data_IF_869441879125
#
_entry.id   IF_869441879125
#
_cell.length_a   1.000
_cell.length_b   1.000
_cell.length_c   1.000
_cell.angle_alpha   90.00
_cell.angle_beta   90.00
_cell.angle_gamma   90.00
#
_symmetry.space_group_name_H-M   'P 1'
#
loop_
_entity.id
_entity.type
_entity.pdbx_description
1 polymer ?
#
# COMPACT_ATOMS: atom_id res chain seq x y z
N UNK A 1 12.62 1.03 -53.92
CA UNK A 1 12.49 0.10 -52.47
C UNK A 1 13.34 0.53 -51.79
N UNK A 2 13.51 1.59 -51.28
CA UNK A 2 14.27 2.06 -49.90
C UNK A 2 13.35 3.19 -49.91
N UNK A 3 13.02 4.25 -50.91
CA UNK A 3 12.35 5.52 -50.39
C UNK A 3 10.83 5.42 -50.26
N UNK A 4 10.41 4.11 -50.35
CA UNK A 4 8.62 4.02 -49.66
C UNK A 4 8.85 3.67 -48.13
N UNK A 5 9.94 2.74 -47.70
CA UNK A 5 9.67 3.07 -46.67
C UNK A 5 9.74 3.95 -45.40
N UNK A 6 10.74 5.10 -46.21
CA UNK A 6 10.91 6.59 -45.55
C UNK A 6 9.71 7.14 -45.56
N UNK A 7 9.33 7.26 -46.76
CA UNK A 7 7.29 7.79 -46.84
C UNK A 7 6.51 7.31 -46.56
N UNK A 8 6.27 5.64 -45.69
CA UNK A 8 4.82 4.89 -44.68
C UNK A 8 5.59 5.48 -43.35
N UNK A 9 7.02 5.49 -42.80
CA UNK A 9 7.14 6.29 -41.39
C UNK A 9 7.07 7.83 -41.20
N UNK A 10 7.01 8.42 -42.52
CA UNK A 10 6.39 9.68 -42.60
C UNK A 10 4.85 9.74 -41.89
N UNK A 11 4.38 9.32 -42.87
CA UNK A 11 2.59 9.06 -42.97
C UNK A 11 2.21 8.51 -41.50
N UNK A 12 2.87 7.90 -41.10
CA UNK A 12 2.39 7.39 -39.67
C UNK A 12 3.02 8.02 -38.80
N UNK A 13 3.89 8.66 -38.27
CA UNK A 13 4.06 10.12 -37.78
C UNK A 13 3.66 11.35 -37.43
N UNK A 14 3.13 11.53 -38.78
CA UNK A 14 2.50 12.64 -38.76
C UNK A 14 0.71 12.60 -38.45
N UNK A 15 0.13 10.89 -38.27
CA UNK A 15 -1.26 10.38 -37.87
C UNK A 15 -1.38 10.46 -36.43
N UNK A 16 0.28 10.16 -35.58
CA UNK A 16 0.37 9.91 -34.42
C UNK A 16 -0.06 10.84 -33.62
N UNK A 17 1.07 11.94 -34.25
CA UNK A 17 0.83 13.65 -33.71
C UNK A 17 -0.57 13.99 -34.09
N UNK A 18 -1.45 13.64 -34.82
CA UNK A 18 -2.92 14.59 -34.83
C UNK A 18 -4.27 13.72 -33.81
N UNK A 19 -3.60 12.43 -33.30
CA UNK A 19 -4.18 11.62 -32.59
C UNK A 19 -4.18 12.36 -31.00
N UNK A 20 -2.96 12.63 -30.54
CA UNK A 20 -2.13 13.27 -29.56
C UNK A 20 -2.35 14.86 -28.84
N UNK A 21 -2.98 15.59 -30.25
CA UNK A 21 -3.78 16.93 -29.72
C UNK A 21 -4.79 17.25 -29.70
N UNK A 22 -5.79 15.69 -29.02
CA UNK A 22 -7.23 16.01 -28.79
C UNK A 22 -7.29 15.83 -26.87
N UNK A 23 -7.11 17.04 -26.57
CA UNK A 23 -7.46 17.14 -25.06
C UNK A 23 -7.37 16.30 -24.02
N UNK A 24 -6.44 16.74 -23.28
CA UNK A 24 -6.56 16.64 -21.79
C UNK A 24 -7.21 17.99 -21.33
N UNK A 25 -8.23 17.84 -20.86
CA UNK A 25 -9.88 19.17 -20.63
C UNK A 25 -9.22 18.10 -18.65
N UNK A 26 -8.52 18.74 -17.86
CA UNK A 26 -9.26 18.90 -16.69
C UNK A 26 -7.92 19.56 -16.12
N UNK A 27 -7.72 20.90 -15.81
CA UNK A 27 -7.57 21.86 -14.47
C UNK A 27 -6.15 21.86 -13.73
N UNK A 28 -5.04 22.99 -14.57
CA UNK A 28 -4.53 23.91 -14.19
C UNK A 28 -4.99 24.31 -12.52
N UNK A 29 -4.39 25.03 -11.53
CA UNK A 29 -4.02 26.32 -10.90
C UNK A 29 -2.55 26.30 -10.62
N UNK A 30 -1.69 27.17 -11.22
CA UNK A 30 -0.50 27.41 -10.79
C UNK A 30 -0.23 28.61 -9.93
N UNK A 31 0.88 28.95 -8.78
CA UNK A 31 0.94 29.67 -7.77
C UNK A 31 2.54 29.84 -7.69
N UNK A 32 3.20 30.54 -8.62
CA UNK A 32 4.79 30.59 -8.55
C UNK A 32 4.83 32.12 -7.25
N UNK A 33 5.80 32.40 -6.69
CA UNK A 33 6.81 33.51 -6.68
C UNK A 33 7.61 33.47 -5.21
N UNK A 34 9.01 32.71 -5.38
CA UNK A 34 10.05 33.87 -4.83
C UNK A 34 10.19 33.98 -3.37
N UNK A 35 11.76 33.15 -2.82
CA UNK A 35 12.71 33.74 -2.42
C UNK A 35 12.36 34.60 -0.89
N UNK A 36 12.54 34.31 0.18
CA UNK A 36 13.44 34.81 1.38
C UNK A 36 13.69 33.82 2.74
N UNK A 37 14.67 33.68 2.36
CA UNK A 37 15.53 33.32 3.91
C UNK A 37 16.04 34.74 4.96
N UNK A 38 16.18 34.71 5.82
CA UNK A 38 16.20 33.91 7.59
C UNK A 38 15.48 34.43 8.79
N UNK A 39 15.02 32.84 9.33
CA UNK A 39 15.25 32.93 10.52
C UNK A 39 15.56 31.78 11.06
N UNK A 40 17.02 31.58 11.55
CA UNK A 40 16.86 30.77 12.50
C UNK A 40 16.08 30.69 13.55
N UNK A 41 15.57 29.54 14.06
CA UNK A 41 14.17 29.26 14.81
C UNK A 41 15.56 27.87 15.18
N UNK A 42 16.50 28.67 16.74
CA UNK A 42 17.12 27.85 17.78
C UNK A 42 15.99 26.89 18.02
N UNK A 43 16.10 25.59 17.75
CA UNK A 43 15.47 24.59 18.94
C UNK A 43 15.93 24.97 20.28
N UNK A 44 15.94 25.49 21.08
CA UNK A 44 16.17 25.19 21.94
C UNK A 44 15.82 23.60 22.97
N UNK A 45 16.61 22.76 22.68
CA UNK A 45 16.22 21.67 23.46
C UNK A 45 16.39 21.72 24.67
N UNK A 46 16.98 22.80 25.33
CA UNK A 46 17.38 22.44 26.95
C UNK A 46 15.87 23.02 27.79
N UNK A 47 14.59 23.61 27.41
CA UNK A 47 13.95 24.08 28.20
C UNK A 47 13.12 22.97 29.44
N UNK A 48 13.37 21.91 29.57
CA UNK A 48 12.70 21.43 30.30
C UNK A 48 13.59 20.20 31.58
N UNK A 49 15.03 20.76 32.20
CA UNK A 49 15.70 20.06 32.98
C UNK A 49 15.12 21.44 33.91
N UNK A 50 14.35 21.55 34.74
CA UNK A 50 14.13 21.72 36.28
C UNK A 50 13.17 20.82 36.98
N UNK A 51 13.65 20.17 38.11
CA UNK A 51 12.63 19.49 38.59
C UNK A 51 11.42 19.71 39.49
N UNK A 52 10.38 19.26 39.04
CA UNK A 52 9.06 19.94 40.22
C UNK A 52 8.84 18.58 41.12
N UNK A 53 9.25 18.54 42.30
CA UNK A 53 9.17 17.81 43.46
C UNK A 53 7.93 17.38 43.51
N UNK A 54 8.07 16.08 43.14
CA UNK A 54 6.99 14.76 43.48
C UNK A 54 7.77 13.53 43.65
N UNK A 55 7.27 13.19 44.78
CA UNK A 55 7.68 12.13 45.62
C UNK A 55 8.53 11.18 44.78
N UNK A 56 9.29 9.91 45.06
CA UNK A 56 9.96 8.71 44.62
C UNK A 56 8.97 8.16 44.21
N UNK A 57 8.63 8.22 42.83
CA UNK A 57 7.93 7.39 42.14
C UNK A 57 8.74 5.63 41.94
N UNK A 58 8.38 4.93 42.11
CA UNK A 58 9.02 3.85 42.21
C UNK A 58 8.84 3.21 40.52
N UNK A 59 10.05 2.68 40.25
CA UNK A 59 10.36 2.06 38.93
C UNK A 59 8.75 1.34 38.25
N UNK A 60 8.04 2.02 37.59
CA UNK A 60 7.03 1.47 36.90
C UNK A 60 7.58 0.86 35.55
N UNK A 61 8.30 -0.30 35.50
CA UNK A 61 8.85 -1.32 34.32
C UNK A 61 7.41 -1.24 33.58
N UNK A 62 6.92 -0.95 32.77
CA UNK A 62 5.65 -0.99 31.71
C UNK A 62 5.19 -2.48 31.39
N UNK A 63 4.62 -2.88 31.62
CA UNK A 63 4.14 -4.35 31.74
C UNK A 63 3.97 -5.18 30.50
N UNK A 64 4.70 -5.74 30.13
CA UNK A 64 4.72 -6.99 28.92
C UNK A 64 3.42 -6.28 28.04
N UNK A 65 2.18 -6.19 29.03
CA UNK A 65 0.86 -5.86 27.41
C UNK A 65 0.80 -4.56 27.02
N UNK A 66 1.37 -3.74 27.95
CA UNK A 66 1.82 -2.23 27.54
C UNK A 66 2.30 -2.07 26.29
N UNK A 67 3.82 -2.68 26.52
CA UNK A 67 4.72 -2.90 25.52
C UNK A 67 3.92 -3.93 24.03
N UNK A 68 3.63 -4.43 24.08
CA UNK A 68 2.92 -5.27 23.27
C UNK A 68 1.93 -4.25 22.25
N UNK A 69 0.91 -4.08 22.63
CA UNK A 69 0.54 -3.02 22.11
C UNK A 69 0.44 -1.79 22.03
N UNK A 70 1.57 -1.04 22.24
CA UNK A 70 2.64 -0.19 21.64
C UNK A 70 2.99 -0.79 20.51
N UNK A 71 3.54 -1.68 20.66
CA UNK A 71 4.44 -2.49 19.24
C UNK A 71 3.02 -2.57 17.65
N UNK A 72 2.00 -3.13 18.59
CA UNK A 72 1.01 -3.15 17.58
C UNK A 72 0.58 -2.13 16.89
N UNK A 73 0.14 -1.27 17.31
CA UNK A 73 -0.38 0.09 17.07
C UNK A 73 1.15 0.80 16.45
N UNK A 74 2.41 0.79 16.19
CA UNK A 74 3.11 1.14 15.80
C UNK A 74 2.95 0.20 14.38
N UNK A 75 2.34 -1.25 14.01
CA UNK A 75 2.91 -1.78 13.45
C UNK A 75 1.32 -2.10 12.30
N UNK A 76 0.34 -1.64 12.88
CA UNK A 76 -0.89 -0.92 12.62
C UNK A 76 -0.78 0.42 11.38
N UNK A 77 -0.09 1.38 12.11
CA UNK A 77 0.25 2.69 11.33
C UNK A 77 1.09 2.32 10.27
N UNK A 78 2.51 1.49 10.44
CA UNK A 78 3.16 1.04 9.18
C UNK A 78 2.26 0.15 8.19
N UNK A 79 1.06 -0.91 8.41
CA UNK A 79 0.57 -1.44 7.42
C UNK A 79 -0.34 -0.53 6.95
N UNK A 80 -1.66 0.45 7.53
CA UNK A 80 -2.01 1.67 7.08
C UNK A 80 -1.33 2.75 5.87
N UNK A 81 -0.34 2.88 6.50
CA UNK A 81 0.47 3.48 5.79
C UNK A 81 1.18 2.91 3.77
N UNK A 82 1.68 2.26 3.97
CA UNK A 82 2.02 0.95 3.10
C UNK A 82 0.81 0.22 2.04
N UNK A 83 0.02 -0.03 2.57
CA UNK A 83 -1.85 -0.81 2.21
C UNK A 83 -2.56 1.05 1.72
N UNK A 84 -1.72 2.22 1.73
CA UNK A 84 -2.75 3.52 1.90
C UNK A 84 -4.63 2.95 2.34
N UNK A 85 -4.72 2.25 3.36
CA UNK A 85 -5.79 1.95 4.19
C UNK A 85 -5.76 2.79 5.56
N UNK A 86 -7.25 3.09 6.02
CA UNK A 86 -7.38 3.47 7.47
C UNK A 86 -8.30 1.69 8.03
N UNK A 87 -6.73 1.61 8.83
CA UNK A 87 -7.30 0.25 9.68
C UNK A 87 -7.42 0.52 11.20
N UNK A 88 -8.67 -0.08 11.43
CA UNK A 88 -9.17 -0.06 12.67
C UNK A 88 -8.98 -1.08 13.89
N UNK A 89 -7.80 -1.69 13.43
CA UNK A 89 -6.53 -2.24 14.53
C UNK A 89 -8.13 -3.76 14.96
N UNK A 90 -8.15 -3.98 14.14
CA UNK A 90 -9.03 -5.02 14.29
C UNK A 90 -9.02 -6.33 13.43
N UNK A 91 -8.33 -5.87 12.50
CA UNK A 91 -7.92 -6.56 11.33
C UNK A 91 -6.93 -7.75 11.52
N UNK A 92 -7.23 -8.57 10.90
CA UNK A 92 -5.91 -10.07 11.34
C UNK A 92 -4.40 -9.45 10.56
N UNK A 93 -3.52 -9.20 11.81
CA UNK A 93 -2.18 -8.72 11.77
C UNK A 93 -1.32 -9.59 10.50
N UNK A 94 -1.61 -10.66 11.01
CA UNK A 94 -0.87 -12.06 10.08
C UNK A 94 -1.25 -11.77 8.33
N UNK A 95 -2.64 -11.44 8.13
CA UNK A 95 -3.01 -11.23 7.31
C UNK A 95 -2.58 -9.84 5.89
N UNK A 96 -2.42 -8.75 7.28
CA UNK A 96 -1.39 -7.22 6.83
C UNK A 96 -0.33 -7.56 6.56
N UNK A 97 0.24 -8.61 7.28
CA UNK A 97 1.68 -8.56 7.08
C UNK A 97 2.00 -9.47 5.96
N UNK A 98 1.50 -10.48 6.05
CA UNK A 98 1.35 -11.44 4.46
C UNK A 98 1.33 -10.71 3.16
N UNK A 99 0.26 -10.03 3.37
CA UNK A 99 0.00 -9.01 1.79
C UNK A 99 1.22 -8.04 1.96
N UNK A 100 1.58 -7.41 2.31
CA UNK A 100 2.59 -6.30 2.61
C UNK A 100 3.99 -7.05 1.92
N UNK A 101 4.11 -8.38 2.07
CA UNK A 101 5.12 -9.82 1.83
C UNK A 101 5.19 -9.72 0.76
N UNK A 102 3.80 -9.38 0.15
CA UNK A 102 4.24 -9.83 -1.50
C UNK A 102 4.05 -8.72 -2.22
N UNK A 103 3.66 -7.53 -1.98
CA UNK A 103 3.93 -6.24 -2.76
C UNK A 103 5.62 -6.53 -3.15
N UNK A 104 5.06 -5.56 -4.60
CA UNK A 104 6.33 -5.68 -5.63
C UNK A 104 6.73 -7.62 -5.96
N UNK A 105 5.87 -8.55 -5.82
CA UNK A 105 5.83 -9.45 -7.11
C UNK A 105 5.50 -9.36 -8.49
N UNK A 106 5.85 -9.38 -8.85
CA UNK A 106 5.56 -9.16 -10.61
C UNK A 106 4.24 -10.35 -10.85
N UNK A 107 3.69 -9.86 -11.70
CA UNK A 107 2.56 -10.77 -12.11
C UNK A 107 2.73 -11.62 -13.40
N UNK A 108 2.30 -12.75 -13.33
CA UNK A 108 2.61 -13.97 -14.34
C UNK A 108 1.48 -14.62 -14.32
N UNK A 109 0.70 -14.69 -15.14
CA UNK A 109 -0.43 -15.62 -15.59
C UNK A 109 -0.08 -16.95 -15.29
N UNK A 110 -0.83 -17.75 -14.71
CA UNK A 110 -0.81 -19.16 -13.96
C UNK A 110 -0.04 -19.65 -13.00
N UNK A 111 0.68 -18.55 -12.61
CA UNK A 111 2.26 -18.85 -11.29
C UNK A 111 1.69 -18.28 -9.95
N UNK A 112 2.36 -18.76 -9.30
CA UNK A 112 1.82 -19.02 -7.64
C UNK A 112 2.85 -18.85 -6.13
N UNK A 113 4.01 -17.97 -6.98
CA UNK A 113 5.14 -17.92 -6.66
C UNK A 113 5.95 -16.26 -5.96
N UNK A 114 6.96 -16.35 -5.28
CA UNK A 114 7.65 -14.77 -4.98
C UNK A 114 7.94 -14.12 -6.00
N UNK A 115 8.79 -15.32 -7.38
CA UNK A 115 9.34 -14.94 -8.52
C UNK A 115 8.14 -14.27 -9.41
N UNK A 116 7.00 -14.85 -9.65
CA UNK A 116 5.57 -14.38 -10.44
C UNK A 116 4.35 -14.84 -10.00
N UNK A 117 3.09 -14.12 -9.97
CA UNK A 117 1.77 -14.65 -9.51
C UNK A 117 1.04 -13.92 -10.21
N UNK A 118 -0.28 -15.04 -10.09
CA UNK A 118 -1.44 -14.28 -10.71
C UNK A 118 -2.10 -13.85 -9.65
N UNK A 119 -3.87 -13.29 -10.11
CA UNK A 119 -4.65 -12.48 -8.72
C UNK A 119 -4.46 -14.12 -8.38
N UNK A 120 -5.18 -15.22 -8.17
CA UNK A 120 -6.04 -16.36 -7.73
C UNK A 120 -4.93 -17.19 -7.13
N UNK A 121 -3.31 -17.05 -8.07
CA UNK A 121 -2.16 -18.09 -7.62
C UNK A 121 -1.70 -16.99 -5.99
N UNK A 122 -1.86 -15.36 -5.88
CA UNK A 122 -1.73 -14.82 -4.75
C UNK A 122 -2.70 -15.11 -3.80
N UNK A 123 -3.90 -15.49 -4.06
CA UNK A 123 -4.98 -15.59 -2.83
C UNK A 123 -4.56 -16.69 -2.72
N UNK A 124 -4.22 -17.54 -3.20
CA UNK A 124 -4.25 -19.39 -2.75
C UNK A 124 -3.15 -19.57 -1.75
N UNK A 125 -2.10 -18.58 -1.87
CA UNK A 125 -0.91 -18.46 -1.22
C UNK A 125 -1.58 -17.98 0.01
N UNK A 126 -1.88 -16.66 0.42
CA UNK A 126 -2.10 -16.02 1.27
C UNK A 126 -3.03 -16.75 2.23
N UNK A 127 -4.18 -17.47 1.72
CA UNK A 127 -4.81 -18.57 2.27
C UNK A 127 -4.30 -19.73 3.12
N UNK A 128 -3.45 -19.88 2.19
CA UNK A 128 -2.75 -21.04 2.85
C UNK A 128 -1.70 -20.87 3.90
N UNK A 129 -1.29 -19.73 4.23
CA UNK A 129 -0.60 -19.16 5.22
C UNK A 129 -0.57 -18.24 6.23
N UNK A 130 -1.88 -17.60 5.91
CA UNK A 130 -2.52 -17.31 6.89
C UNK A 130 -3.46 -18.16 7.93
N UNK A 131 -4.33 -19.08 6.87
CA UNK A 131 -5.69 -19.46 7.07
C UNK A 131 -5.27 -21.24 7.39
N UNK A 132 -4.21 -21.56 6.33
CA UNK A 132 -4.28 -22.77 6.45
C UNK A 132 -4.95 -23.38 5.17
N UNK A 133 -5.70 -22.79 4.55
CA UNK A 133 -6.69 -23.31 4.08
C UNK A 133 -5.98 -23.52 2.12
N UNK A 134 -6.29 -24.48 1.78
CA UNK A 134 -6.06 -24.90 0.27
C UNK A 134 -7.35 -24.30 -0.44
N UNK A 135 -7.12 -23.30 -1.28
CA UNK A 135 -7.98 -22.85 -2.36
C UNK A 135 -7.51 -23.43 -3.94
N UNK A 136 -8.67 -23.29 -4.88
CA UNK A 136 -8.01 -23.56 -5.80
C UNK A 136 -7.64 -22.87 -6.87
N UNK A 137 -6.48 -22.89 -8.19
CA UNK A 137 -6.02 -22.24 -8.79
C UNK A 137 -6.26 -21.17 -9.25
N UNK A 138 -7.99 -21.39 -9.29
CA UNK A 138 -8.84 -20.68 -10.50
C UNK A 138 -10.10 -19.46 -9.82
N UNK A 139 -9.74 -18.27 -9.93
CA UNK A 139 -10.70 -17.29 -9.78
C UNK A 139 -11.94 -17.58 -9.25
N UNK A 140 -12.37 -18.13 -10.98
CA UNK A 140 -13.67 -18.23 -11.19
C UNK A 140 -13.88 -19.07 -10.96
N UNK A 141 -13.56 -20.73 -10.20
CA UNK A 141 -13.55 -21.91 -9.22
C UNK A 141 -14.12 -21.46 -7.95
N UNK A 142 -13.03 -20.33 -7.38
CA UNK A 142 -13.31 -19.50 -6.02
C UNK A 142 -14.34 -18.82 -6.07
N UNK A 143 -14.79 -18.49 -6.60
CA UNK A 143 -16.04 -17.52 -6.82
C UNK A 143 -17.25 -18.08 -7.00
N UNK A 144 -17.46 -19.50 -7.90
CA UNK A 144 -18.17 -20.60 -7.66
C UNK A 144 -18.57 -21.39 -6.19
N UNK A 145 -17.52 -21.13 -5.66
CA UNK A 145 -17.27 -22.10 -4.46
C UNK A 145 -17.61 -21.36 -3.34
N UNK A 146 -17.46 -20.11 -3.39
CA UNK A 146 -17.74 -19.29 -2.35
C UNK A 146 -19.12 -18.65 -1.75
N UNK A 147 -18.95 -18.42 -0.44
CA UNK A 147 -20.76 -18.11 -0.19
C UNK A 147 -21.23 -16.56 -0.12
N UNK A 148 -22.16 -16.04 -0.97
CA UNK A 148 -22.29 -14.37 -1.24
C UNK A 148 -22.76 -14.19 0.02
N UNK A 149 -21.96 -12.72 0.11
CA UNK A 149 -22.32 -12.08 1.36
C UNK A 149 -22.66 -10.61 1.19
N UNK A 150 -23.43 -9.86 1.88
CA UNK A 150 -23.41 -8.20 1.20
C UNK A 150 -22.38 -7.50 1.60
N UNK A 151 -22.54 -6.85 0.70
CA UNK A 151 -21.63 -5.68 0.77
C UNK A 151 -21.11 -4.85 2.06
N UNK A 152 -22.29 -4.24 3.18
CA UNK A 152 -22.09 -4.07 4.25
C UNK A 152 -21.67 -5.01 5.51
N UNK A 153 -21.88 -6.39 5.31
CA UNK A 153 -21.09 -7.22 5.94
C UNK A 153 -19.58 -8.16 6.01
N UNK A 154 -19.33 -7.40 4.32
CA UNK A 154 -18.01 -8.12 4.41
C UNK A 154 -17.08 -7.16 5.50
N UNK A 155 -15.80 -8.36 5.39
CA UNK A 155 -15.01 -8.53 6.22
C UNK A 155 -13.40 -8.74 5.51
N UNK A 156 -12.63 -8.06 6.60
CA UNK A 156 -10.97 -8.52 6.17
C UNK A 156 -10.76 -9.95 5.97
N UNK A 157 -10.19 -10.57 4.19
CA UNK A 157 -9.99 -12.03 4.74
C UNK A 157 -11.53 -12.47 3.41
N UNK A 158 -12.35 -12.00 2.98
CA UNK A 158 -13.07 -12.41 1.99
C UNK A 158 -13.13 -12.45 0.90
N UNK A 159 -13.50 -13.17 -0.11
CA UNK A 159 -13.34 -12.80 -1.36
C UNK A 159 -14.36 -12.87 -2.56
#
# INVERSE_FOLDING_TARGET
MKNTILCCLAAASLALSFCFDKASDASASAGTATHAVPAVAEASLLSGLLPSSTEPAKPVVPTAAEVTASRDSLAYGYYGQTLGLQLAQTENKSLLQTVIDWIGTPYSYGASSRRGTDCSGFVTQVYKAVYGIKLTHSSRAMFGSAQRIAKADMKAGDL
#
